data_IF_981029823329
#
_entry.id   IF_981029823329
#
_cell.length_a   1.000
_cell.length_b   1.000
_cell.length_c   1.000
_cell.angle_alpha   90.00
_cell.angle_beta   90.00
_cell.angle_gamma   90.00
#
_symmetry.space_group_name_H-M   'P 1'
#
loop_
_entity.id
_entity.type
_entity.pdbx_description
1 polymer ?
#
# COMPACT_ATOMS: atom_id res chain seq x y z
N UNK A 1 -32.43 -11.70 1.00
CA UNK A 1 -33.25 -11.66 1.89
C UNK A 1 -33.21 -12.61 2.74
N UNK A 2 -33.11 -12.07 4.31
CA UNK A 2 -32.87 -13.33 5.62
C UNK A 2 -34.28 -14.22 5.86
N UNK A 3 -34.02 -15.68 5.44
CA UNK A 3 -35.02 -16.26 5.61
C UNK A 3 -35.42 -16.45 6.93
N UNK A 4 -36.08 -15.39 7.83
CA UNK A 4 -36.66 -15.21 9.26
C UNK A 4 -35.76 -16.19 10.29
N UNK A 5 -34.70 -16.75 10.05
CA UNK A 5 -33.32 -17.59 10.77
C UNK A 5 -32.24 -16.59 11.39
N UNK A 6 -31.81 -16.96 12.79
CA UNK A 6 -30.81 -15.97 13.37
C UNK A 6 -29.50 -16.51 12.05
N UNK A 7 -28.58 -16.26 11.90
CA UNK A 7 -27.46 -16.26 10.94
C UNK A 7 -26.53 -16.49 12.07
N UNK A 8 -26.45 -16.91 13.41
CA UNK A 8 -25.74 -17.49 14.27
C UNK A 8 -26.21 -18.78 14.64
N UNK A 9 -26.94 -19.00 15.25
CA UNK A 9 -27.52 -20.24 15.86
C UNK A 9 -29.65 -21.08 15.08
N UNK A 10 -29.74 -20.37 14.15
CA UNK A 10 -30.33 -20.95 13.18
C UNK A 10 -31.57 -20.59 13.55
N UNK A 11 -31.89 -20.02 14.79
CA UNK A 11 -33.41 -19.91 15.52
C UNK A 11 -34.29 -18.97 15.20
N UNK A 12 -35.47 -19.18 14.73
CA UNK A 12 -36.74 -18.46 14.44
C UNK A 12 -37.00 -17.22 15.31
N UNK A 13 -36.58 -15.98 14.95
CA UNK A 13 -37.48 -14.63 16.03
C UNK A 13 -38.00 -13.39 15.29
N UNK A 14 -39.04 -13.24 15.94
CA UNK A 14 -39.53 -11.73 15.65
C UNK A 14 -38.84 -10.62 15.22
N UNK A 15 -37.72 -10.70 15.78
CA UNK A 15 -36.69 -9.45 16.09
C UNK A 15 -35.50 -9.77 15.57
N UNK A 16 -34.79 -8.85 14.95
CA UNK A 16 -33.48 -9.24 14.41
C UNK A 16 -32.60 -8.21 14.76
N UNK A 17 -31.44 -8.29 15.79
CA UNK A 17 -30.43 -7.15 15.33
C UNK A 17 -29.42 -7.27 13.96
N UNK A 18 -29.28 -5.64 13.96
CA UNK A 18 -28.06 -5.43 12.39
C UNK A 18 -27.13 -7.08 12.92
N UNK A 19 -26.76 -7.61 11.41
CA UNK A 19 -26.17 -8.69 11.29
C UNK A 19 -26.88 -10.18 11.62
N UNK A 20 -28.12 -10.17 12.00
CA UNK A 20 -29.37 -11.13 11.69
C UNK A 20 -29.21 -11.44 12.66
N UNK A 21 -28.54 -11.13 13.68
CA UNK A 21 -28.77 -11.91 15.21
C UNK A 21 -29.90 -11.91 15.92
N UNK A 22 -30.26 -12.87 16.49
CA UNK A 22 -31.59 -12.71 18.07
C UNK A 22 -31.32 -12.40 18.80
N UNK A 23 -32.07 -12.10 19.96
CA UNK A 23 -31.57 -11.63 20.95
C UNK A 23 -30.71 -12.38 21.94
N UNK A 24 -30.62 -13.54 21.92
CA UNK A 24 -29.92 -14.45 22.83
C UNK A 24 -28.61 -14.42 22.04
N UNK A 25 -28.34 -14.27 20.85
CA UNK A 25 -26.88 -14.42 20.24
C UNK A 25 -26.36 -12.74 20.37
N UNK A 26 -27.35 -11.70 20.42
CA UNK A 26 -26.58 -10.22 20.91
C UNK A 26 -26.09 -10.50 22.14
N UNK A 27 -26.74 -11.14 22.85
CA UNK A 27 -26.19 -10.49 24.56
C UNK A 27 -24.88 -11.87 24.73
N UNK A 28 -24.78 -13.02 23.79
CA UNK A 28 -23.70 -14.05 24.34
C UNK A 28 -22.41 -13.47 23.34
N UNK A 29 -22.46 -11.93 22.79
CA UNK A 29 -20.78 -11.88 21.99
C UNK A 29 -20.63 -12.47 21.03
N UNK A 30 -21.55 -13.11 20.36
CA UNK A 30 -22.00 -13.63 18.81
C UNK A 30 -21.00 -12.22 18.07
N UNK A 31 -20.09 -12.51 17.08
CA UNK A 31 -19.36 -12.43 16.42
C UNK A 31 -19.90 -12.44 14.78
N UNK A 32 -20.46 -11.25 14.28
CA UNK A 32 -20.81 -11.03 12.67
C UNK A 32 -19.86 -11.66 12.29
N UNK A 33 -19.74 -12.78 11.39
CA UNK A 33 -18.83 -12.31 10.15
C UNK A 33 -18.81 -11.59 9.34
N UNK A 34 -17.95 -10.68 9.59
CA UNK A 34 -18.02 -9.68 8.36
C UNK A 34 -17.79 -10.28 6.91
N UNK A 35 -19.06 -9.48 5.71
CA UNK A 35 -18.89 -10.16 4.62
C UNK A 35 -18.09 -10.11 3.89
N UNK A 36 -17.18 -11.04 3.35
CA UNK A 36 -15.81 -10.89 2.43
C UNK A 36 -15.58 -10.04 1.71
N UNK A 37 -14.40 -8.96 2.10
CA UNK A 37 -13.91 -7.98 1.79
C UNK A 37 -14.41 -7.71 0.74
N UNK A 38 -14.42 -7.08 -0.47
CA UNK A 38 -14.97 -7.07 -1.90
C UNK A 38 -13.38 -6.90 -2.42
N UNK A 39 -13.64 -7.97 -3.41
CA UNK A 39 -11.61 -8.19 -4.34
C UNK A 39 -11.76 -6.85 -4.01
N UNK A 40 -10.28 -6.95 -3.95
CA UNK A 40 -9.50 -5.25 -4.43
C UNK A 40 -9.82 -5.12 -6.00
N UNK A 41 -9.85 -4.06 -6.37
CA UNK A 41 -9.95 -3.43 -7.91
C UNK A 41 -9.07 -3.92 -8.44
N UNK A 42 -9.09 -4.05 -10.01
CA UNK A 42 -7.43 -4.27 -10.88
C UNK A 42 -7.28 -2.77 -10.90
N UNK A 43 -7.79 -1.51 -10.92
CA UNK A 43 -7.59 0.00 -10.57
C UNK A 43 -6.97 0.20 -9.95
N UNK A 44 -6.66 0.04 -8.92
CA UNK A 44 -6.50 -0.05 -7.69
C UNK A 44 -4.92 -0.04 -7.26
N UNK A 45 -5.06 -1.77 -7.86
CA UNK A 45 -3.85 -2.83 -8.04
C UNK A 45 -2.65 -2.03 -8.88
N UNK A 46 -3.37 -1.38 -9.89
CA UNK A 46 -2.52 -0.88 -11.18
C UNK A 46 -1.64 0.36 -10.35
N UNK A 47 -2.58 1.50 -10.14
CA UNK A 47 -2.20 2.56 -9.16
C UNK A 47 -1.30 2.80 -8.44
N UNK A 48 -1.54 1.43 -7.07
CA UNK A 48 -0.19 1.07 -6.75
C UNK A 48 1.14 0.65 -7.32
N UNK A 49 0.85 0.12 -8.01
CA UNK A 49 2.45 -0.65 -8.86
C UNK A 49 2.39 0.95 -9.60
N UNK A 50 1.91 1.83 -10.19
CA UNK A 50 2.36 3.09 -10.27
C UNK A 50 2.91 3.54 -9.41
N UNK A 51 2.21 3.89 -8.05
CA UNK A 51 3.15 4.87 -7.09
C UNK A 51 4.37 4.40 -7.03
N UNK A 52 4.64 2.72 -7.05
CA UNK A 52 5.55 2.23 -6.54
C UNK A 52 7.06 2.45 -7.48
N UNK A 53 6.85 2.43 -8.71
CA UNK A 53 7.52 3.32 -10.08
C UNK A 53 7.89 4.67 -9.55
N UNK A 54 6.81 5.22 -9.86
CA UNK A 54 7.57 6.73 -9.55
C UNK A 54 8.18 6.86 -8.30
N UNK A 55 7.99 6.45 -7.20
CA UNK A 55 8.75 6.39 -5.80
C UNK A 55 9.87 5.79 -6.09
N UNK A 56 10.31 4.62 -7.03
CA UNK A 56 11.82 4.21 -7.10
C UNK A 56 12.31 4.94 -7.98
N UNK A 57 12.01 5.64 -8.88
CA UNK A 57 12.61 6.69 -9.82
C UNK A 57 12.75 8.01 -9.31
N UNK A 58 12.11 8.42 -8.09
CA UNK A 58 12.52 9.68 -7.37
C UNK A 58 13.46 9.69 -6.51
N UNK A 59 13.26 8.02 -6.02
CA UNK A 59 14.88 7.54 -5.06
C UNK A 59 16.32 7.81 -6.05
N UNK A 60 16.06 7.03 -7.09
CA UNK A 60 17.04 7.23 -8.11
C UNK A 60 17.91 9.01 -8.31
N UNK A 61 16.90 9.69 -8.96
CA UNK A 61 16.78 10.75 -8.85
C UNK A 61 17.90 11.75 -7.69
N UNK A 62 17.00 11.71 -6.85
CA UNK A 62 17.61 12.13 -5.60
C UNK A 62 19.14 11.49 -5.30
N UNK A 63 19.24 10.10 -5.10
CA UNK A 63 20.82 9.31 -5.26
C UNK A 63 21.68 10.19 -6.62
N UNK A 64 20.89 10.25 -7.47
CA UNK A 64 21.68 10.77 -8.88
C UNK A 64 22.52 12.81 -8.16
N UNK A 65 21.56 13.30 -7.87
CA UNK A 65 21.66 14.49 -7.20
C UNK A 65 22.40 14.88 -6.35
N UNK A 66 22.14 13.81 -5.50
CA UNK A 66 23.79 13.78 -4.37
C UNK A 66 24.61 13.55 -5.00
N UNK A 67 24.96 12.82 -5.88
CA UNK A 67 26.30 12.03 -5.99
C UNK A 67 27.11 13.85 -7.43
N UNK A 68 25.79 14.04 -7.95
CA UNK A 68 26.66 15.62 -8.56
C UNK A 68 27.19 16.69 -7.71
N UNK A 69 26.33 16.76 -6.72
CA UNK A 69 26.78 17.61 -5.59
C UNK A 69 27.75 17.25 -5.10
N UNK A 70 28.13 16.25 -4.61
CA UNK A 70 29.02 15.53 -4.15
C UNK A 70 30.83 16.14 -4.90
N UNK A 71 30.36 15.26 -6.21
CA UNK A 71 31.59 15.31 -7.65
C UNK A 71 31.87 16.82 -7.70
N UNK A 72 30.69 17.83 -7.69
CA UNK A 72 30.76 19.56 -7.97
C UNK A 72 31.78 20.12 -6.69
N UNK A 73 31.41 19.50 -5.36
CA UNK A 73 32.46 20.03 -4.39
C UNK A 73 33.41 19.51 -5.08
N UNK A 74 33.98 18.17 -5.20
CA UNK A 74 35.45 17.63 -5.57
C UNK A 74 36.22 18.00 -6.70
N UNK A 75 35.71 18.70 -7.64
CA UNK A 75 35.67 19.42 -8.90
C UNK A 75 36.48 20.86 -8.51
N UNK A 76 36.18 21.67 -7.40
CA UNK A 76 36.01 22.98 -6.93
C UNK A 76 37.66 23.00 -5.95
N UNK A 77 38.11 21.80 -6.00
CA UNK A 77 39.56 21.75 -4.92
C UNK A 77 40.39 20.82 -5.45
N UNK A 78 39.91 20.18 -6.69
CA UNK A 78 41.19 19.49 -7.63
C UNK A 78 40.71 18.49 -8.30
N UNK A 79 41.35 18.81 -9.71
CA UNK A 79 40.94 18.11 -11.13
C UNK A 79 41.45 16.47 -11.05
N UNK A 80 42.53 15.91 -9.75
CA UNK A 80 43.36 14.35 -10.00
C UNK A 80 41.56 13.67 -8.92
N UNK A 81 41.46 14.48 -8.12
CA UNK A 81 40.12 13.44 -7.32
C UNK A 81 39.01 13.68 -7.99
N UNK A 82 38.75 14.47 -8.65
CA UNK A 82 37.38 14.01 -9.48
C UNK A 82 37.68 13.14 -10.73
N UNK A 83 39.03 12.93 -11.31
CA UNK A 83 39.70 12.14 -11.80
C UNK A 83 39.15 10.34 -11.48
N UNK A 84 39.70 10.71 -9.90
CA UNK A 84 39.87 9.36 -9.04
C UNK A 84 38.33 8.81 -8.77
N UNK A 85 37.60 9.74 -8.44
CA UNK A 85 36.37 9.50 -8.43
C UNK A 85 35.37 8.97 -9.42
N UNK A 86 35.76 8.60 -10.51
CA UNK A 86 35.24 8.37 -11.22
C UNK A 86 33.68 8.67 -11.63
N UNK A 87 33.46 10.18 -12.14
CA UNK A 87 31.93 10.74 -12.31
C UNK A 87 31.10 9.97 -12.74
N UNK A 88 29.70 10.13 -12.83
CA UNK A 88 28.79 8.90 -13.98
C UNK A 88 28.85 9.20 -15.27
N UNK A 89 29.51 7.86 -15.70
CA UNK A 89 29.15 8.15 -17.25
C UNK A 89 27.78 7.86 -17.42
N UNK A 90 27.27 9.12 -18.13
CA UNK A 90 25.76 9.22 -18.82
C UNK A 90 25.68 8.60 -19.95
N UNK A 91 25.18 7.19 -19.89
CA UNK A 91 24.90 6.41 -21.04
C UNK A 91 24.46 7.02 -22.27
N UNK A 92 24.62 7.75 -23.49
CA UNK A 92 23.74 8.35 -24.32
C UNK A 92 22.54 7.27 -24.66
N UNK A 93 21.23 8.16 -24.76
CA UNK A 93 20.49 7.33 -24.64
C UNK A 93 20.21 6.53 -26.21
#
# INVERSE_FOLDING_TARGET
MSDGTCSFCGATTVYFFPGGLCVACTGKNARIRMQEQPTQSRELSAFDASVGVMQAATRRTEIAAEKIQKNKRVVGTSVREFDAAHPIALTAE
#
